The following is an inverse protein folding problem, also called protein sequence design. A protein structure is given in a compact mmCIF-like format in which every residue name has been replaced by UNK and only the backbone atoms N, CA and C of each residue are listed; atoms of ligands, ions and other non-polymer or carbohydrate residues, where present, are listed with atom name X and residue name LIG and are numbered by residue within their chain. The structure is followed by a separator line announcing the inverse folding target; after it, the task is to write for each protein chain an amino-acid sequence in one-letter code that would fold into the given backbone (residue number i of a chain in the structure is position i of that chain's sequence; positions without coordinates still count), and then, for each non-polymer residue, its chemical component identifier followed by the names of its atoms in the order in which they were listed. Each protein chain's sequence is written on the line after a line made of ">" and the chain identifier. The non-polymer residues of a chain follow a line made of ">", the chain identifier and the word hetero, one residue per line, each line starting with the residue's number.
data_IF_816347698769
#
_entry.id   IF_816347698769
#
_cell.length_a   1.000
_cell.length_b   1.000
_cell.length_c   1.000
_cell.angle_alpha   90.00
_cell.angle_beta   90.00
_cell.angle_gamma   90.00
#
_symmetry.space_group_name_H-M   'P 1'
#
loop_
_entity.id
_entity.type
_entity.pdbx_description
1 polymer ?
#
# COMPACT_ATOMS: atom_id res chain seq x y z
N UNK A 1 -3.39 1.95 10.58
CA UNK A 1 -3.88 2.06 9.53
C UNK A 1 -5.53 2.30 9.08
N UNK A 2 -6.05 2.83 8.48
CA UNK A 2 -7.62 2.96 7.91
C UNK A 2 -7.81 1.79 6.55
N UNK A 3 -8.65 0.89 6.62
CA UNK A 3 -9.53 0.06 5.77
C UNK A 3 -10.36 0.62 4.83
N UNK A 4 -9.70 -0.13 3.34
CA UNK A 4 -10.45 0.17 1.96
C UNK A 4 -10.66 -0.73 1.51
N UNK A 5 -11.60 -0.53 0.98
CA UNK A 5 -12.23 -1.26 -0.52
C UNK A 5 -11.15 -1.36 -1.73
N UNK A 6 -11.02 -2.50 -2.60
CA UNK A 6 -9.97 -2.18 -3.88
C UNK A 6 -10.68 -1.22 -4.80
N UNK A 7 -11.61 -1.03 -4.91
CA UNK A 7 -12.60 0.03 -5.81
C UNK A 7 -12.44 1.52 -5.47
N UNK A 8 -12.44 1.64 -3.99
CA UNK A 8 -12.02 3.24 -3.39
C UNK A 8 -10.54 3.36 -3.51
N UNK A 9 -9.96 2.23 -3.54
CA UNK A 9 -8.53 2.93 -3.81
C UNK A 9 -8.53 2.99 -5.05
N UNK A 10 -8.29 1.94 -5.92
CA UNK A 10 -8.36 3.03 -7.61
C UNK A 10 -8.87 3.76 -7.73
N UNK A 11 -10.10 4.22 -7.56
CA UNK A 11 -10.93 5.47 -7.84
C UNK A 11 -10.16 6.80 -7.30
N UNK A 12 -9.50 6.12 -5.67
CA UNK A 12 -8.71 7.15 -5.20
C UNK A 12 -7.00 7.73 -5.97
N UNK A 13 -6.65 6.91 -6.39
CA UNK A 13 -5.13 6.60 -7.16
C UNK A 13 -5.12 7.30 -8.60
N UNK A 14 -6.52 6.83 -9.30
CA UNK A 14 -6.76 7.52 -10.92
C UNK A 14 -7.14 8.77 -10.72
N UNK A 15 -7.87 9.15 -9.91
CA UNK A 15 -7.98 10.84 -9.73
C UNK A 15 -7.05 11.76 -9.73
N UNK A 16 -6.41 12.64 -10.79
CA UNK A 16 -6.00 13.47 -11.64
C UNK A 16 -5.71 14.35 -10.15
N UNK A 17 -6.33 15.05 -9.25
CA UNK A 17 -6.25 15.96 -8.73
C UNK A 17 -5.55 15.30 -7.09
N UNK A 18 -5.05 14.20 -7.36
CA UNK A 18 -4.19 13.24 -6.73
C UNK A 18 -2.91 13.15 -7.40
N UNK A 19 -2.60 13.58 -8.28
CA UNK A 19 -1.40 13.11 -9.10
C UNK A 19 0.03 13.37 -8.52
N UNK A 20 0.06 14.37 -7.70
CA UNK A 20 0.93 14.97 -6.70
C UNK A 20 1.16 13.96 -5.23
N UNK A 21 0.09 13.02 -5.13
CA UNK A 21 0.48 12.44 -3.84
C UNK A 21 0.81 11.10 -4.21
N UNK A 22 1.78 10.52 -3.02
CA UNK A 22 2.23 9.76 -2.57
C UNK A 22 1.14 8.32 -2.38
N UNK A 23 1.01 7.36 -2.64
CA UNK A 23 -0.19 6.21 -2.01
C UNK A 23 0.62 4.81 -1.45
N UNK A 24 0.85 4.92 -0.22
CA UNK A 24 1.42 3.42 0.12
C UNK A 24 0.24 2.79 0.52
N UNK A 25 -0.12 1.56 -0.47
CA UNK A 25 -0.97 0.52 -0.41
C UNK A 25 -0.68 -0.73 0.05
N UNK A 26 -1.43 -1.10 0.92
CA UNK A 26 -0.95 -2.43 1.65
C UNK A 26 -2.34 -3.22 1.63
N UNK A 27 -1.48 -4.74 1.80
CA UNK A 27 -2.80 -6.12 1.21
C UNK A 27 -2.27 -6.86 2.40
N UNK A 28 -3.27 -7.04 3.37
CA UNK A 28 -3.16 -7.56 4.47
C UNK A 28 -4.21 -8.93 4.17
N UNK A 29 -4.12 -10.17 5.36
CA UNK A 29 -5.07 -10.73 5.44
C UNK A 29 -5.39 -11.09 6.82
N UNK A 30 -6.71 -10.86 7.36
CA UNK A 30 -6.76 -10.78 9.00
C UNK A 30 -6.40 -12.18 9.43
N UNK A 31 -6.12 -13.41 8.84
CA UNK A 31 -5.58 -14.83 9.52
C UNK A 31 -4.23 -15.33 8.84
N UNK A 32 -3.36 -13.99 8.92
CA UNK A 32 -2.46 -14.91 8.40
C UNK A 32 -1.31 -14.26 9.51
N UNK A 33 0.02 -14.79 9.92
CA UNK A 33 1.12 -14.38 10.82
C UNK A 33 1.61 -13.20 10.32
N UNK A 34 2.25 -13.34 9.46
CA UNK A 34 3.16 -12.47 8.34
C UNK A 34 2.23 -11.12 7.83
N UNK A 35 0.73 -11.44 7.31
CA UNK A 35 0.02 -10.03 7.62
C UNK A 35 -0.20 -9.23 9.09
N UNK A 36 -0.46 -10.08 9.43
CA UNK A 36 -0.46 -9.32 11.18
C UNK A 36 0.97 -8.63 11.26
N UNK A 37 2.31 -9.35 11.68
CA UNK A 37 3.50 -8.56 11.91
C UNK A 37 3.29 -8.02 10.65
N UNK A 38 3.17 -7.47 9.67
CA UNK A 38 3.68 -6.44 8.50
C UNK A 38 2.87 -5.49 8.87
N UNK A 39 1.26 -5.24 9.03
CA UNK A 39 0.59 -4.37 9.70
C UNK A 39 1.02 -3.97 10.56
N UNK A 40 1.42 -4.00 11.78
CA UNK A 40 2.41 -3.62 13.26
C UNK A 40 3.59 -2.64 12.50
N UNK A 41 3.92 -3.12 11.31
CA UNK A 41 5.40 -1.96 10.69
C UNK A 41 4.82 -1.62 10.05
N UNK A 42 4.16 -1.71 9.09
CA UNK A 42 3.26 -0.60 7.92
C UNK A 42 2.10 0.75 9.01
N UNK A 43 1.82 0.16 10.31
CA UNK A 43 1.59 1.75 11.02
C UNK A 43 2.38 2.45 12.00
N UNK A 44 4.12 1.46 12.04
CA UNK A 44 4.92 2.65 12.38
C UNK A 44 5.54 3.48 11.16
N UNK A 45 5.01 2.78 10.26
CA UNK A 45 5.53 3.78 8.64
C UNK A 45 4.24 4.58 8.63
N UNK A 46 3.12 4.40 8.64
CA UNK A 46 2.28 5.43 8.92
C UNK A 46 2.26 6.72 9.76
N UNK A 47 2.87 6.28 10.71
CA UNK A 47 2.82 6.90 12.26
C UNK A 47 4.23 8.09 12.16
N UNK A 48 5.63 7.93 11.17
CA UNK A 48 6.20 8.62 10.80
C UNK A 48 6.10 9.58 9.38
N UNK A 49 5.28 9.17 9.10
CA UNK A 49 4.32 10.46 7.73
C UNK A 49 3.17 10.68 8.00
N UNK A 50 2.71 10.99 9.61
CA UNK A 50 1.53 11.31 9.93
C UNK A 50 1.48 12.75 9.48
N UNK A 51 2.21 13.49 9.79
CA UNK A 51 2.09 15.07 9.46
C UNK A 51 2.59 15.44 8.11
N UNK A 52 2.81 14.61 6.91
CA UNK A 52 3.26 14.78 5.87
C UNK A 52 1.89 14.71 4.60
N UNK A 53 1.05 15.31 4.61
CA UNK A 53 -0.06 15.54 3.85
C UNK A 53 -0.01 15.19 2.58
N UNK A 54 0.95 14.80 2.03
CA UNK A 54 1.52 14.22 0.52
C UNK A 54 1.90 12.59 0.43
N UNK A 55 1.82 12.08 1.85
CA UNK A 55 2.00 10.81 1.60
C UNK A 55 0.27 9.93 1.91
N UNK A 56 -0.34 9.59 1.24
CA UNK A 56 -1.37 8.52 1.89
C UNK A 56 -1.32 7.17 2.22
N UNK A 57 -1.34 6.50 3.11
CA UNK A 57 -1.82 4.92 3.72
C UNK A 57 -3.20 4.66 3.80
N UNK A 58 -2.92 3.36 2.64
CA UNK A 58 -4.15 2.34 2.45
C UNK A 58 -4.47 1.32 3.00
N UNK A 59 -5.42 0.30 3.76
CA UNK A 59 -5.05 -0.82 3.87
C UNK A 59 -5.94 -1.67 3.07
N UNK A 60 -5.60 -2.39 2.39
CA UNK A 60 -6.82 -3.11 1.53
C UNK A 60 -6.86 -4.68 2.40
N UNK A 61 -8.29 -5.59 2.76
CA UNK A 61 -8.20 -6.77 2.89
C UNK A 61 -8.34 -7.92 1.65
N UNK A 62 -7.14 -8.30 1.53
CA UNK A 62 -7.47 -9.43 0.43
C UNK A 62 -8.05 -10.44 0.02
N UNK A 63 -8.89 -10.74 1.68
CA UNK A 63 -9.79 -11.60 1.19
C UNK A 63 -11.24 -11.39 1.43
N UNK A 64 -11.72 -10.02 1.70
CA UNK A 64 -12.80 -9.67 0.91
C UNK A 64 -13.33 -8.88 -0.21
N UNK A 65 -11.73 -8.99 -0.65
CA UNK A 65 -11.85 -8.26 -2.26
C UNK A 65 -11.60 -9.28 -3.79
N UNK A 66 -11.55 -10.33 -3.20
CA UNK A 66 -11.42 -11.44 -4.44
C UNK A 66 -10.22 -11.02 -5.40
N UNK A 67 -9.49 -9.95 -4.95
CA UNK A 67 -8.34 -9.53 -5.99
C UNK A 67 -7.44 -10.29 -6.61
N UNK A 68 -6.83 -11.36 -5.91
CA UNK A 68 -6.15 -11.95 -6.01
C UNK A 68 -6.67 -13.16 -7.43
N UNK A 69 -7.62 -13.67 -7.72
CA UNK A 69 -8.58 -14.06 -9.19
C UNK A 69 -8.13 -13.03 -10.32
N UNK A 70 -7.75 -11.59 -10.21
CA UNK A 70 -7.49 -11.10 -11.65
C UNK A 70 -6.41 -11.09 -12.11
N UNK A 71 -6.60 -11.95 -13.01
CA UNK A 71 -5.05 -12.39 -13.91
C UNK A 71 -4.03 -11.22 -14.81
N UNK A 72 -5.16 -10.00 -14.82
CA UNK A 72 -5.20 -8.98 -15.66
C UNK A 72 -4.66 -7.49 -14.91
N UNK A 73 -4.53 -7.58 -13.06
CA UNK A 73 -4.07 -6.91 -12.08
C UNK A 73 -2.71 -6.34 -12.56
N UNK A 74 -2.64 -5.41 -12.99
CA UNK A 74 -1.56 -4.81 -12.99
C UNK A 74 -0.65 -4.51 -11.69
N UNK A 75 -1.24 -4.81 -11.07
CA UNK A 75 -0.27 -4.58 -9.31
C UNK A 75 0.02 -5.98 -8.88
N UNK A 76 -0.70 -6.86 -9.72
CA UNK A 76 -0.18 -8.17 -9.64
C UNK A 76 0.00 -8.62 -7.90
N UNK A 77 -1.53 -8.39 -7.16
CA UNK A 77 -1.86 -8.58 -5.86
C UNK A 77 -2.54 -10.37 -6.01
N UNK A 78 -1.03 -10.79 -5.82
CA UNK A 78 -0.67 -12.68 -5.90
C UNK A 78 -1.03 -13.32 -4.54
N UNK A 79 -0.17 -12.66 -3.95
CA UNK A 79 0.25 -12.90 -2.07
C UNK A 79 -0.02 -11.64 -1.16
N UNK A 80 0.00 -11.65 0.42
CA UNK A 80 0.27 -10.90 1.48
C UNK A 80 1.05 -11.92 2.13
N UNK A 81 1.39 -10.79 2.81
CA UNK A 81 1.81 -9.50 3.00
C UNK A 81 2.15 -9.08 2.10
N UNK A 82 1.96 -7.75 1.23
CA UNK A 82 2.56 -6.89 0.17
C UNK A 82 2.14 -5.41 0.20
N UNK A 83 3.07 -4.63 -0.09
CA UNK A 83 2.72 -3.07 -0.24
C UNK A 83 3.16 -2.55 -1.86
N UNK A 84 2.76 -1.64 -2.16
CA UNK A 84 3.05 -0.96 -3.40
C UNK A 84 2.99 0.34 -2.73
N UNK A 85 4.05 0.92 -3.68
CA UNK A 85 4.50 2.52 -3.47
C UNK A 85 4.00 3.56 -5.04
N UNK A 86 3.18 3.97 -5.53
CA UNK A 86 2.31 4.68 -6.01
C UNK A 86 2.87 6.35 -6.39
N UNK A 87 3.27 6.84 -6.81
CA UNK A 87 3.23 8.07 -6.98
C UNK A 87 3.14 8.58 -8.73
N UNK A 88 2.29 9.37 -9.14
CA UNK A 88 1.87 10.04 -10.54
C UNK A 88 1.24 8.89 -11.52
N UNK A 89 0.28 8.08 -11.01
CA UNK A 89 -0.60 6.91 -11.46
C UNK A 89 0.61 5.72 -11.67
N UNK A 90 1.64 5.40 -11.25
CA UNK A 90 2.43 4.31 -11.70
C UNK A 90 3.20 3.71 -10.49
N UNK A 91 3.30 2.69 -10.49
CA UNK A 91 3.84 2.10 -9.24
C UNK A 91 5.15 1.88 -9.32
N UNK A 92 5.98 2.54 -7.97
CA UNK A 92 7.39 3.18 -8.12
C UNK A 92 8.27 1.83 -7.23
N UNK A 93 7.68 1.35 -6.71
CA UNK A 93 8.40 0.10 -5.36
C UNK A 93 7.33 -0.72 -5.21
N UNK A 94 7.42 -1.81 -4.86
CA UNK A 94 6.79 -2.77 -4.45
C UNK A 94 7.51 -3.85 -3.89
N UNK A 95 6.63 -4.65 -2.92
CA UNK A 95 7.44 -5.58 -1.82
C UNK A 95 6.63 -6.74 -1.71
N UNK A 96 6.75 -7.64 -0.79
CA UNK A 96 5.76 -9.07 -0.88
C UNK A 96 6.84 -10.13 0.72
N UNK A 97 5.94 -10.58 1.22
CA UNK A 97 6.47 -11.20 2.47
C UNK A 97 6.62 -9.70 4.10
N UNK A 98 7.95 -10.15 4.31
CA UNK A 98 8.03 -9.65 5.27
C UNK A 98 9.41 -8.56 4.99
N UNK A 99 9.51 -7.21 5.10
CA UNK A 99 10.16 -6.37 5.21
C UNK A 99 10.55 -5.21 6.60
N UNK A 100 11.80 -4.42 6.52
CA UNK A 100 12.09 -4.07 7.55
C UNK A 100 11.30 -2.57 7.24
N UNK A 101 10.88 -1.97 8.35
CA UNK A 101 9.91 -0.36 8.05
C UNK A 101 10.99 0.50 7.44
N UNK A 102 12.44 0.29 7.13
CA UNK A 102 13.72 1.62 7.17
C UNK A 102 13.29 1.54 5.61
N UNK A 103 13.32 0.66 4.96
CA UNK A 103 13.53 0.01 3.67
C UNK A 103 12.19 0.44 2.89
N UNK A 104 11.08 0.45 3.76
CA UNK A 104 9.47 1.09 3.51
C UNK A 104 9.71 2.42 3.24
N UNK A 105 10.42 2.95 4.37
CA UNK A 105 10.40 4.59 4.48
C UNK A 105 10.89 4.59 3.37
N UNK A 106 12.46 4.27 3.21
CA UNK A 106 13.51 4.91 1.93
C UNK A 106 12.34 4.43 0.38
N UNK A 107 11.59 3.50 0.25
CA UNK A 107 10.76 3.85 -1.18
C UNK A 107 9.98 5.20 -0.83
N UNK A 108 9.24 5.58 0.31
CA UNK A 108 8.26 6.25 0.38
C UNK A 108 9.02 8.03 0.12
N UNK A 109 10.56 7.70 0.19
CA UNK A 109 11.03 8.91 0.83
C UNK A 109 11.99 9.62 -0.64
N UNK A 110 12.18 8.41 -1.37
CA UNK A 110 12.35 8.70 -3.13
C UNK A 110 11.85 9.50 -3.30
N UNK A 111 10.69 9.12 -3.23
CA UNK A 111 9.36 10.19 -4.17
C UNK A 111 9.02 11.43 -3.56
N UNK A 112 9.86 11.64 -2.20
CA UNK A 112 9.58 12.88 -1.36
C UNK A 112 10.57 13.90 -2.29
N UNK A 113 10.48 15.06 -3.18
CA UNK A 113 11.42 16.02 -3.41
C UNK A 113 11.56 16.71 -2.60
#
# INVERSE_FOLDING_TARGET
>A
MKKYTWDEVQSTIENRVNSSVIFFVCFTKSNDIDSLTMLNTYEEVEEQFKHNSNVKFMNVDIEKTNIYKDINDSYKIWQSPKFIVIYNNKVKRSGSGIYPKEIIIDFIEENLE
#
